data_IF_499583765897
#
_entry.id   IF_499583765897
#
_cell.length_a   1.000
_cell.length_b   1.000
_cell.length_c   1.000
_cell.angle_alpha   90.00
_cell.angle_beta   90.00
_cell.angle_gamma   90.00
#
_symmetry.space_group_name_H-M   'P 1'
#
loop_
_entity.id
_entity.type
_entity.pdbx_description
1 polymer ?
#
# COMPACT_ATOMS: atom_id res chain seq x y z
N UNK A 1 2.70 -5.15 -0.54
CA UNK A 1 4.36 -6.01 -0.88
C UNK A 1 4.43 -7.96 -1.14
N UNK A 2 5.13 -7.94 -1.90
CA UNK A 2 5.12 -9.00 -2.06
C UNK A 2 5.07 -10.29 -0.87
N UNK A 3 4.40 -11.58 -1.26
CA UNK A 3 4.04 -12.58 -0.03
C UNK A 3 4.00 -14.06 -1.43
N UNK A 4 4.54 -15.19 -0.26
CA UNK A 4 4.67 -16.37 -1.18
C UNK A 4 3.16 -16.80 -1.81
N UNK A 5 1.88 -16.34 -1.83
CA UNK A 5 0.98 -16.55 -2.89
C UNK A 5 0.53 -15.43 -3.79
N UNK A 6 1.42 -13.61 -4.17
CA UNK A 6 1.53 -13.03 -4.27
C UNK A 6 1.20 -11.76 -3.84
N UNK A 7 0.30 -10.36 -4.18
CA UNK A 7 0.45 -9.48 -3.02
C UNK A 7 -0.46 -9.75 -1.82
N UNK A 8 0.56 -9.09 -0.98
CA UNK A 8 -0.57 -9.43 0.00
C UNK A 8 -0.97 -8.37 1.11
N UNK A 9 -2.02 -7.92 1.43
CA UNK A 9 -1.93 -6.77 2.68
C UNK A 9 -1.61 -6.52 3.85
N UNK A 10 -0.72 -5.63 3.84
CA UNK A 10 0.01 -5.39 5.12
C UNK A 10 -0.36 -4.33 6.03
N UNK A 11 -1.51 -3.51 5.45
CA UNK A 11 -2.27 -2.82 6.49
C UNK A 11 -2.47 -1.20 5.50
N UNK A 12 -3.01 -0.51 6.70
CA UNK A 12 -3.45 1.02 6.18
C UNK A 12 -2.67 1.97 6.91
N UNK A 13 -2.02 3.10 5.85
CA UNK A 13 -1.48 3.55 6.31
C UNK A 13 -2.32 5.10 6.18
N UNK A 14 -2.83 6.07 7.47
CA UNK A 14 -3.26 7.08 7.67
C UNK A 14 -2.86 8.55 8.09
N UNK A 15 -1.63 8.11 8.39
CA UNK A 15 -0.91 9.46 8.27
C UNK A 15 0.39 9.33 7.44
N UNK A 16 0.68 10.90 7.82
CA UNK A 16 2.27 11.56 7.13
C UNK A 16 2.10 11.86 5.82
N UNK A 17 0.93 12.35 5.53
CA UNK A 17 0.48 12.66 4.32
C UNK A 17 -0.05 14.24 4.27
N UNK A 18 0.54 14.89 3.51
CA UNK A 18 0.18 16.49 3.19
C UNK A 18 -0.80 16.62 2.28
N UNK A 19 -1.43 17.75 2.33
CA UNK A 19 -2.36 17.89 1.04
C UNK A 19 -1.58 17.90 -0.51
N UNK A 20 -0.51 18.52 -0.58
CA UNK A 20 0.57 18.46 -1.77
C UNK A 20 0.49 16.95 -1.86
N UNK A 21 0.96 15.98 -0.90
CA UNK A 21 1.43 14.71 -1.33
C UNK A 21 0.23 14.12 -1.53
N UNK A 22 -1.18 14.09 -1.26
CA UNK A 22 -2.28 13.21 -1.03
C UNK A 22 -2.73 13.75 -2.77
N UNK A 23 -2.34 15.10 -2.97
CA UNK A 23 -2.56 15.69 -4.54
C UNK A 23 -1.84 14.65 -5.48
N UNK A 24 -0.58 14.64 -4.95
CA UNK A 24 0.86 13.89 -5.79
C UNK A 24 0.46 12.50 -6.08
N UNK A 25 -0.13 12.22 -5.07
CA UNK A 25 -0.15 10.70 -5.04
C UNK A 25 -1.72 10.06 -5.75
N UNK A 26 -2.64 11.00 -5.77
CA UNK A 26 -3.85 10.74 -6.54
C UNK A 26 -3.46 11.10 -8.14
N UNK A 27 -2.75 12.08 -8.21
CA UNK A 27 -2.47 12.30 -9.83
C UNK A 27 -1.56 11.30 -10.36
N UNK A 28 -0.52 10.26 -9.65
CA UNK A 28 0.28 9.02 -9.87
C UNK A 28 -0.43 7.64 -9.75
N UNK A 29 -1.50 7.69 -9.65
CA UNK A 29 -2.47 6.21 -8.79
C UNK A 29 -3.85 6.40 -10.25
N UNK A 30 -4.08 7.48 -10.47
CA UNK A 30 -5.24 7.52 -11.32
C UNK A 30 -5.28 7.08 -12.39
N UNK A 31 -3.99 6.77 -13.38
CA UNK A 31 -3.91 5.90 -14.63
C UNK A 31 -3.84 4.82 -14.17
N UNK A 32 -3.68 4.18 -13.14
CA UNK A 32 -3.23 3.01 -12.74
C UNK A 32 -4.53 2.46 -11.89
N UNK A 33 -5.62 3.27 -11.95
CA UNK A 33 -7.04 2.63 -11.88
C UNK A 33 -7.36 0.69 -12.12
N UNK A 34 -7.96 0.47 -11.36
CA UNK A 34 -8.64 -1.25 -11.68
C UNK A 34 -9.80 -1.30 -10.79
N UNK A 35 -10.62 -2.31 -11.38
CA UNK A 35 -11.69 -2.88 -10.94
C UNK A 35 -11.86 -3.62 -9.86
N UNK A 36 -10.95 -4.74 -9.81
CA UNK A 36 -10.84 -5.32 -8.81
C UNK A 36 -9.52 -4.96 -8.05
N UNK A 37 -9.81 -6.01 -6.52
CA UNK A 37 -8.06 -5.40 -6.00
C UNK A 37 -7.14 -6.77 -6.11
N UNK A 38 -5.98 -5.96 -6.18
CA UNK A 38 -4.56 -6.63 -6.71
C UNK A 38 -3.97 -7.93 -5.82
N UNK A 39 -4.56 -7.53 -4.86
CA UNK A 39 -4.34 -8.76 -3.60
C UNK A 39 -4.39 -10.23 -3.92
N UNK A 40 -3.57 -10.84 -3.07
CA UNK A 40 -3.78 -12.38 -3.77
C UNK A 40 -4.93 -12.95 -2.72
N UNK A 41 -5.06 -12.44 -1.74
CA UNK A 41 -5.76 -12.84 -0.58
C UNK A 41 -7.09 -11.49 -0.26
N UNK A 42 -8.44 -11.47 0.24
CA UNK A 42 -9.25 -10.98 0.33
C UNK A 42 -9.03 -9.67 1.47
N UNK A 43 -8.94 -8.91 1.29
CA UNK A 43 -8.67 -7.19 2.41
C UNK A 43 -10.10 -7.32 3.25
N UNK A 44 -9.80 -7.21 4.62
CA UNK A 44 -11.11 -7.12 5.13
C UNK A 44 -11.80 -6.23 4.68
N UNK A 45 -13.20 -6.36 5.01
CA UNK A 45 -14.27 -5.47 4.31
C UNK A 45 -13.94 -3.96 4.90
N UNK A 46 -14.38 -3.59 5.91
CA UNK A 46 -13.87 -2.30 6.43
C UNK A 46 -13.36 -1.66 5.80
N UNK A 47 -12.07 -2.11 4.73
CA UNK A 47 -10.81 -1.25 4.09
C UNK A 47 -11.24 -2.15 2.36
N UNK A 48 -11.18 -2.73 2.21
CA UNK A 48 -11.64 -3.10 0.99
C UNK A 48 -13.29 -2.38 0.17
N UNK A 49 -14.58 -2.28 1.20
CA UNK A 49 -15.75 -1.39 0.61
C UNK A 49 -15.30 0.23 -0.06
N UNK A 50 -14.57 0.73 0.69
CA UNK A 50 -14.78 2.00 0.24
C UNK A 50 -13.33 2.42 -0.79
N UNK A 51 -12.61 1.57 -0.58
CA UNK A 51 -11.66 1.37 -1.76
C UNK A 51 -11.04 1.07 -2.98
N UNK A 52 -10.42 2.30 -3.65
CA UNK A 52 -10.35 2.25 -5.32
C UNK A 52 -9.01 1.49 -5.37
N UNK A 53 -9.11 0.52 -6.26
CA UNK A 53 -8.30 -0.45 -6.27
C UNK A 53 -7.01 0.54 -7.84
N UNK A 54 -5.82 -0.15 -7.22
CA UNK A 54 -4.81 0.31 -8.66
C UNK A 54 -3.93 -0.81 -9.01
N UNK A 55 -2.97 -0.58 -9.70
CA UNK A 55 -2.09 -1.70 -10.37
C UNK A 55 -1.16 -1.28 -9.32
N UNK A 56 -0.46 -2.40 -8.61
CA UNK A 56 0.72 -2.24 -7.22
C UNK A 56 1.95 -1.82 -8.53
N UNK A 57 2.23 -0.76 -8.78
CA UNK A 57 3.43 -0.26 -9.62
C UNK A 57 3.94 0.75 -8.70
N UNK A 58 4.01 1.82 -7.46
CA UNK A 58 4.01 2.83 -7.08
C UNK A 58 4.77 2.06 -5.81
N UNK A 59 5.69 2.49 -5.37
CA UNK A 59 6.29 1.86 -3.95
C UNK A 59 6.65 3.19 -2.51
N UNK A 60 6.07 2.93 -1.83
CA UNK A 60 6.22 3.89 -1.00
C UNK A 60 7.48 3.95 0.34
N UNK A 61 7.79 4.48 1.37
CA UNK A 61 8.76 4.45 2.57
C UNK A 61 7.11 4.41 3.00
N UNK A 62 7.42 3.70 4.05
CA UNK A 62 6.71 3.89 5.44
C UNK A 62 7.51 3.58 6.88
N UNK A 63 7.48 4.47 7.55
CA UNK A 63 7.94 4.06 8.99
C UNK A 63 6.83 3.36 9.90
N UNK A 64 6.81 2.34 10.55
CA UNK A 64 6.23 1.74 11.35
C UNK A 64 6.36 0.96 12.52
N UNK A 65 5.61 0.70 13.93
CA UNK A 65 6.32 0.57 15.09
C UNK A 65 7.05 -0.94 14.81
N UNK A 66 6.07 -2.12 14.39
CA UNK A 66 6.27 -3.35 14.47
C UNK A 66 5.23 -4.06 13.82
N UNK A 67 5.39 -5.69 13.30
CA UNK A 67 4.46 -6.43 12.60
C UNK A 67 3.08 -6.75 13.79
N UNK A 68 2.53 -7.20 13.49
CA UNK A 68 1.29 -7.59 14.51
C UNK A 68 1.05 -9.14 14.11
N UNK A 69 0.52 -9.94 14.59
CA UNK A 69 0.11 -11.53 14.74
C UNK A 69 -0.19 -12.08 13.38
N UNK A 70 -1.43 -10.65 12.95
CA UNK A 70 -1.91 -10.72 11.65
C UNK A 70 -1.55 -10.44 10.25
N UNK A 71 0.07 -9.88 11.04
CA UNK A 71 0.82 -9.66 9.40
C UNK A 71 0.86 -8.27 8.90
N UNK A 72 0.26 -7.32 9.81
CA UNK A 72 0.28 -6.44 9.13
C UNK A 72 0.84 -4.86 10.19
N UNK A 73 1.62 -3.84 9.67
CA UNK A 73 2.20 -2.68 10.14
C UNK A 73 1.65 -2.49 11.46
N UNK A 74 1.83 -1.71 12.29
CA UNK A 74 1.25 -1.03 13.75
C UNK A 74 1.81 0.13 13.41
N UNK A 75 0.73 1.17 13.64
CA UNK A 75 1.05 2.50 13.51
C UNK A 75 2.15 3.25 12.27
N UNK A 76 1.62 2.73 10.68
CA UNK A 76 2.39 2.92 9.77
C UNK A 76 1.91 4.52 9.23
N UNK A 77 2.99 4.96 8.85
CA UNK A 77 3.51 6.80 8.73
C UNK A 77 3.98 6.21 7.49
N UNK A 78 3.27 7.54 6.21
CA UNK A 78 3.91 7.68 5.34
C UNK A 78 5.09 8.71 5.07
N UNK A 79 6.13 8.17 4.60
CA UNK A 79 7.31 8.85 4.84
C UNK A 79 8.05 9.40 3.57
N UNK A 80 7.62 8.53 1.96
CA UNK A 80 7.51 9.06 0.55
C UNK A 80 7.81 8.26 -0.71
N UNK A 81 7.81 8.71 -1.57
CA UNK A 81 7.62 7.69 -2.69
C UNK A 81 8.94 7.02 -2.86
N UNK A 82 9.28 6.25 -3.50
CA UNK A 82 10.55 5.26 -3.51
C UNK A 82 10.39 4.78 -5.48
N UNK A 83 10.97 5.52 -5.56
CA UNK A 83 11.11 5.28 -7.71
C UNK A 83 11.83 4.46 -8.02
N UNK A 84 12.98 4.23 -7.15
CA UNK A 84 14.38 3.29 -7.25
C UNK A 84 14.15 1.91 -7.13
N UNK A 85 12.90 1.46 -6.37
CA UNK A 85 12.69 0.45 -6.49
C UNK A 85 11.74 -0.42 -6.78
N UNK A 86 11.94 -1.41 -7.65
CA UNK A 86 10.67 -2.60 -8.43
C UNK A 86 9.76 -2.92 -7.57
N UNK A 87 8.42 -2.57 -7.75
CA UNK A 87 7.45 -3.15 -6.79
C UNK A 87 7.18 -4.48 -6.49
N UNK A 88 7.88 -5.21 -7.47
CA UNK A 88 8.15 -7.03 -7.22
C UNK A 88 8.84 -7.09 -6.41
N UNK A 89 10.14 -6.67 -5.98
CA UNK A 89 11.41 -6.71 -4.77
C UNK A 89 10.46 -6.18 -3.41
N UNK A 90 9.77 -5.71 -3.08
CA UNK A 90 8.92 -5.30 -1.80
C UNK A 90 8.74 -6.51 -1.00
N UNK A 91 9.44 -6.57 -0.43
CA UNK A 91 9.30 -8.23 0.77
C UNK A 91 9.11 -7.62 1.81
N UNK A 92 8.31 -8.23 2.86
CA UNK A 92 8.37 -8.59 3.87
C UNK A 92 9.93 -8.74 4.81
N UNK A 93 10.68 -7.57 5.56
CA UNK A 93 11.68 -7.87 6.05
C UNK A 93 11.55 -8.88 7.50
#
# INVERSE_FOLDING_TARGET
>A
MQGPAGLAYAGHVGTGFTQDTLAMLGQRLEPLRRKTSPFAVPVPPEHARPAVWVEPRLVIRVSFDRWTKAGRMRAPVYKGLRDDIDPADVVRE
#
